data_IF_877028256972
#
_entry.id   IF_877028256972
#
_cell.length_a   1.000
_cell.length_b   1.000
_cell.length_c   1.000
_cell.angle_alpha   90.00
_cell.angle_beta   90.00
_cell.angle_gamma   90.00
#
_symmetry.space_group_name_H-M   'P 1'
#
loop_
_entity.id
_entity.type
_entity.pdbx_description
1 polymer ?
#
# COMPACT_ATOMS: atom_id res chain seq x y z
N UNK A 1 -8.79 -7.91 -22.99
CA UNK A 1 -7.59 -7.55 -22.81
C UNK A 1 -8.02 -6.07 -21.74
N UNK A 2 -8.35 -6.23 -20.37
CA UNK A 2 -8.69 -5.10 -19.91
C UNK A 2 -7.04 -4.34 -19.42
N UNK A 3 -6.49 -3.32 -20.41
CA UNK A 3 -5.17 -2.65 -19.97
C UNK A 3 -4.63 -2.20 -18.33
N UNK A 4 -6.09 -1.92 -17.91
CA UNK A 4 -6.13 -1.57 -17.27
C UNK A 4 -5.36 -2.72 -16.04
N UNK A 5 -6.06 -3.35 -15.47
CA UNK A 5 -5.80 -5.29 -15.42
C UNK A 5 -4.20 -5.68 -15.09
N UNK A 6 -4.01 -5.88 -16.68
CA UNK A 6 -2.80 -6.77 -16.42
C UNK A 6 -1.58 -5.34 -16.22
N UNK A 7 -1.98 -3.45 -16.01
CA UNK A 7 -0.68 -3.15 -15.83
C UNK A 7 -0.98 -3.06 -14.12
N UNK A 8 -2.33 -3.29 -13.42
CA UNK A 8 -1.51 -3.25 -12.10
C UNK A 8 -1.09 -5.14 -11.36
N UNK A 9 -1.28 -5.76 -12.65
CA UNK A 9 -0.81 -6.96 -11.84
C UNK A 9 0.68 -7.16 -12.33
N UNK A 10 1.24 -6.18 -13.26
CA UNK A 10 2.63 -6.01 -13.74
C UNK A 10 3.36 -5.37 -12.87
N UNK A 11 2.48 -4.58 -12.00
CA UNK A 11 2.88 -3.48 -10.85
C UNK A 11 2.81 -3.69 -9.22
N UNK A 12 1.97 -4.99 -9.15
CA UNK A 12 2.51 -5.70 -8.12
C UNK A 12 3.09 -6.88 -8.29
N UNK A 13 3.83 -7.53 -9.07
CA UNK A 13 4.83 -8.60 -9.34
C UNK A 13 6.56 -7.97 -9.15
N UNK A 14 6.07 -6.79 -10.06
CA UNK A 14 7.66 -5.73 -9.68
C UNK A 14 7.40 -5.09 -8.14
N UNK A 15 6.42 -4.91 -7.43
CA UNK A 15 6.91 -4.71 -5.97
C UNK A 15 6.61 -6.32 -5.43
N UNK A 16 6.36 -7.17 -5.53
CA UNK A 16 6.83 -8.60 -5.02
C UNK A 16 8.40 -9.09 -5.15
N UNK A 17 8.86 -8.66 -6.40
CA UNK A 17 10.14 -8.62 -6.48
C UNK A 17 11.30 -7.89 -6.07
N UNK A 18 10.63 -6.51 -5.34
CA UNK A 18 11.55 -5.76 -4.76
C UNK A 18 11.32 -6.08 -3.12
N UNK A 19 11.98 -7.07 -2.70
CA UNK A 19 12.00 -7.49 -1.31
C UNK A 19 11.99 -6.61 -0.32
N UNK A 20 12.99 -5.37 -0.79
CA UNK A 20 13.05 -4.29 -0.10
C UNK A 20 12.40 -3.29 1.04
N UNK A 21 11.08 -3.63 0.16
CA UNK A 21 10.11 -2.59 0.24
C UNK A 21 8.76 -3.11 1.07
N UNK A 22 9.25 -4.87 1.44
CA UNK A 22 7.92 -5.48 2.43
C UNK A 22 8.30 -6.15 3.22
N UNK A 23 9.24 -6.90 2.95
CA UNK A 23 9.82 -8.05 3.54
C UNK A 23 10.97 -7.74 4.84
N UNK A 24 9.90 -7.84 5.90
CA UNK A 24 11.00 -6.92 7.14
C UNK A 24 12.11 -7.90 7.31
N UNK A 25 12.65 -9.31 7.54
CA UNK A 25 13.06 -9.92 7.31
C UNK A 25 14.57 -10.06 6.57
N UNK A 26 14.54 -9.43 5.31
CA UNK A 26 15.17 -8.45 4.01
C UNK A 26 16.31 -7.70 4.60
N UNK A 27 17.64 -8.56 4.71
CA UNK A 27 19.03 -7.12 5.14
C UNK A 27 18.19 -5.82 4.22
N UNK A 28 18.15 -5.48 3.19
CA UNK A 28 17.49 -4.32 2.57
C UNK A 28 16.78 -3.83 3.28
N UNK A 29 15.70 -4.46 4.11
CA UNK A 29 15.02 -3.41 4.35
C UNK A 29 15.29 -2.35 5.09
N UNK A 30 16.12 -2.05 5.94
CA UNK A 30 16.76 -0.83 6.56
C UNK A 30 17.09 0.22 5.67
N UNK A 31 17.97 -0.50 4.51
CA UNK A 31 18.80 -0.18 3.68
C UNK A 31 17.77 1.61 3.05
N UNK A 32 17.95 2.75 2.98
CA UNK A 32 17.13 3.69 2.54
C UNK A 32 17.29 3.48 0.95
N UNK A 33 18.83 3.52 0.44
CA UNK A 33 19.41 3.39 -1.02
C UNK A 33 18.73 2.66 -1.46
N UNK A 34 18.48 1.39 -1.28
CA UNK A 34 17.70 -0.06 -1.98
C UNK A 34 16.57 0.47 -1.90
N UNK A 35 15.72 1.37 -1.07
CA UNK A 35 14.35 1.16 -1.08
C UNK A 35 14.31 2.34 -1.72
N UNK A 36 14.71 3.77 -2.01
CA UNK A 36 14.34 4.63 -2.54
C UNK A 36 14.52 4.29 -4.08
N UNK A 37 15.79 3.54 -4.52
CA UNK A 37 16.08 2.98 -5.79
C UNK A 37 14.73 1.88 -6.76
N UNK A 38 14.06 0.93 -5.04
CA UNK A 38 13.04 -0.02 -5.54
C UNK A 38 12.14 1.05 -5.92
N UNK A 39 11.66 2.09 -4.93
CA UNK A 39 10.29 3.11 -5.63
C UNK A 39 10.17 4.05 -6.64
N UNK A 40 11.45 4.05 -7.12
CA UNK A 40 11.51 4.75 -8.44
C UNK A 40 11.65 4.05 -9.47
N UNK A 41 12.23 2.56 -9.45
CA UNK A 41 11.80 1.83 -10.36
C UNK A 41 10.06 1.59 -10.54
N UNK A 42 9.51 1.15 -9.17
CA UNK A 42 7.92 1.15 -9.55
C UNK A 42 6.93 2.56 -9.74
N UNK A 43 7.95 3.77 -9.14
CA UNK A 43 7.57 5.22 -9.98
C UNK A 43 7.28 5.11 -11.41
N UNK A 44 8.35 4.82 -12.55
CA UNK A 44 8.40 4.79 -13.71
C UNK A 44 7.39 3.68 -14.10
N UNK A 45 6.68 2.59 -13.92
CA UNK A 45 5.64 1.63 -13.70
C UNK A 45 4.59 3.15 -13.80
N UNK A 46 4.41 3.54 -12.67
CA UNK A 46 3.34 4.25 -12.24
C UNK A 46 3.18 5.43 -13.34
N UNK A 47 3.95 6.17 -13.78
CA UNK A 47 4.33 7.00 -14.61
C UNK A 47 3.19 6.70 -16.05
N UNK A 48 3.72 5.38 -16.25
CA UNK A 48 2.83 4.88 -17.73
C UNK A 48 1.49 4.97 -18.07
N UNK A 49 0.82 5.59 -16.62
CA UNK A 49 -0.46 5.71 -16.77
C UNK A 49 -0.56 7.12 -16.07
N UNK A 50 0.31 7.51 -14.76
CA UNK A 50 0.05 8.51 -14.57
C UNK A 50 1.17 9.50 -14.13
N UNK A 51 1.15 10.32 -15.66
CA UNK A 51 2.52 10.92 -15.25
C UNK A 51 3.10 12.07 -14.40
N UNK A 52 2.43 12.66 -13.63
CA UNK A 52 2.67 13.65 -12.80
C UNK A 52 2.62 12.48 -11.53
N UNK A 53 2.84 11.27 -11.46
CA UNK A 53 2.76 10.67 -10.50
C UNK A 53 3.98 10.83 -9.09
N UNK A 54 4.03 11.20 -8.28
CA UNK A 54 4.96 11.24 -7.28
C UNK A 54 5.29 9.93 -6.46
N UNK A 55 6.53 9.93 -5.85
CA UNK A 55 6.80 8.73 -5.04
C UNK A 55 6.02 8.84 -3.87
N UNK A 56 5.57 9.63 -3.39
CA UNK A 56 4.23 9.92 -2.10
C UNK A 56 3.05 9.20 -2.43
N UNK A 57 2.40 9.76 -3.93
CA UNK A 57 1.37 8.70 -4.32
C UNK A 57 1.10 7.21 -4.56
N UNK A 58 3.00 7.19 -5.30
CA UNK A 58 2.64 5.48 -5.07
C UNK A 58 2.86 4.59 -3.79
N UNK A 59 2.97 5.06 -2.66
CA UNK A 59 3.10 5.02 -1.41
C UNK A 59 2.17 5.01 -0.82
N UNK A 60 1.15 5.68 -1.07
CA UNK A 60 -0.30 6.12 -0.99
C UNK A 60 -1.05 4.40 -1.73
N UNK A 61 -1.09 4.35 -3.29
CA UNK A 61 -1.67 3.41 -3.69
C UNK A 61 -0.95 2.36 -2.95
N UNK A 62 0.00 1.60 -2.80
CA UNK A 62 1.07 0.63 -2.56
C UNK A 62 0.17 0.49 -1.17
N UNK A 63 -0.16 1.75 0.01
CA UNK A 63 -0.80 1.16 1.19
C UNK A 63 -2.34 0.79 0.99
N UNK A 64 -2.68 1.50 0.15
CA UNK A 64 -4.42 1.16 0.09
C UNK A 64 -4.09 0.22 -0.43
N UNK A 65 -3.54 -1.01 -1.76
CA UNK A 65 -4.00 -2.11 -1.54
C UNK A 65 -3.57 -3.38 -0.94
N UNK A 66 -2.59 -2.82 0.47
CA UNK A 66 -2.25 -4.07 1.46
C UNK A 66 -2.98 -3.77 2.28
N UNK A 67 -3.72 -2.31 2.68
CA UNK A 67 -4.88 -2.44 3.50
C UNK A 67 -5.94 -2.93 2.95
N UNK A 68 -6.66 -2.91 2.24
CA UNK A 68 -7.67 -3.48 1.35
C UNK A 68 -7.31 -5.37 1.48
N UNK A 69 -5.95 -5.63 1.27
CA UNK A 69 -6.08 -7.18 0.82
C UNK A 69 -5.94 -7.90 2.66
N UNK A 70 -5.45 -6.69 3.53
CA UNK A 70 -5.72 -7.08 5.12
C UNK A 70 -7.03 -7.40 5.39
N UNK A 71 -7.83 -6.69 4.86
CA UNK A 71 -8.82 -6.69 5.38
C UNK A 71 -9.89 -7.95 5.15
N UNK A 72 -9.55 -8.43 3.98
CA UNK A 72 -9.99 -9.58 2.97
C UNK A 72 -9.29 -11.06 3.74
N UNK A 73 -8.01 -10.56 3.94
CA UNK A 73 -7.13 -12.11 4.68
C UNK A 73 -7.94 -12.05 6.37
N UNK A 74 -7.71 -11.15 6.89
CA UNK A 74 -8.80 -11.27 8.03
C UNK A 74 -10.27 -11.96 8.01
N UNK A 75 -11.02 -11.86 6.65
CA UNK A 75 -12.30 -11.98 6.39
C UNK A 75 -12.20 -13.64 6.32
N UNK A 76 -11.33 -13.77 5.45
CA UNK A 76 -10.88 -15.56 5.28
C UNK A 76 -10.65 -16.33 6.50
N UNK A 77 -9.52 -15.68 7.00
CA UNK A 77 -9.05 -16.41 8.23
C UNK A 77 -10.31 -16.10 9.83
N UNK A 78 -11.04 -15.28 9.17
CA UNK A 78 -12.45 -15.34 10.55
C UNK A 78 -13.39 -16.62 10.17
N UNK A 79 -13.53 -16.53 9.12
CA UNK A 79 -14.57 -17.47 8.36
C UNK A 79 -14.01 -19.25 8.60
N UNK A 80 -12.27 -19.79 8.51
CA UNK A 80 -12.16 -20.91 8.71
C UNK A 80 -11.70 -20.53 10.29
N UNK A 81 -11.31 -20.05 11.05
CA UNK A 81 -11.18 -19.98 12.82
C UNK A 81 -12.57 -20.11 13.41
N UNK A 82 -13.69 -19.65 13.26
CA UNK A 82 -14.88 -20.38 13.89
C UNK A 82 -15.33 -21.63 13.53
N UNK A 83 -15.34 -22.56 13.87
CA UNK A 83 -15.29 -24.15 14.31
C UNK A 83 -17.36 -24.22 13.43
N UNK A 84 -17.43 -22.78 12.73
CA UNK A 84 -18.89 -23.72 12.28
C UNK A 84 -18.67 -24.53 11.04
N UNK A 85 -19.29 -25.55 10.82
CA UNK A 85 -19.33 -26.37 9.11
C UNK A 85 -18.12 -26.19 8.15
N UNK A 86 -17.77 -26.78 7.59
CA UNK A 86 -16.28 -26.97 6.45
C UNK A 86 -17.59 -26.48 5.26
N UNK A 87 -18.04 -26.23 5.06
CA UNK A 87 -19.42 -25.58 3.72
C UNK A 87 -19.57 -24.25 3.52
N UNK A 88 -19.01 -23.21 4.27
CA UNK A 88 -18.97 -21.89 4.17
C UNK A 88 -17.72 -20.97 3.90
N UNK A 89 -16.19 -21.58 3.70
CA UNK A 89 -15.33 -20.55 3.65
C UNK A 89 -15.50 -19.41 3.38
N UNK A 90 -15.24 -18.11 3.38
CA UNK A 90 -15.00 -17.09 3.08
C UNK A 90 -14.36 -17.00 1.56
N UNK A 91 -14.61 -16.04 0.14
CA UNK A 91 -13.83 -16.12 -0.47
C UNK A 91 -13.82 -14.93 -0.55
N UNK A 92 -11.95 -14.65 -1.50
CA UNK A 92 -11.77 -13.27 -1.04
C UNK A 92 -12.39 -12.71 -2.76
N UNK A 93 -13.25 -11.27 -2.41
CA UNK A 93 -13.86 -10.68 -3.68
C UNK A 93 -12.61 -9.35 -4.40
N UNK A 94 -11.12 -9.74 -3.80
CA UNK A 94 -10.47 -9.01 -4.58
C UNK A 94 -9.80 -10.08 -5.81
N UNK A 95 -9.64 -9.10 -6.60
CA UNK A 95 -8.81 -10.07 -7.83
C UNK A 95 -7.33 -10.40 -7.62
N UNK A 96 -6.63 -9.59 -6.84
CA UNK A 96 -5.69 -9.36 -6.60
C UNK A 96 -4.87 -10.02 -5.67
N UNK A 97 -5.86 -11.38 -4.84
CA UNK A 97 -6.07 -11.55 -3.49
C UNK A 97 -4.39 -12.19 -3.46
N UNK A 98 -4.45 -13.03 -4.45
CA UNK A 98 -3.44 -14.22 -4.44
C UNK A 98 -2.05 -13.84 -4.78
N UNK A 99 -2.00 -12.46 -5.36
CA UNK A 99 -0.89 -12.03 -6.35
C UNK A 99 0.03 -11.14 -4.68
N UNK A 100 -1.34 -10.78 -4.08
CA UNK A 100 -0.52 -10.13 -2.51
C UNK A 100 -0.37 -10.98 -1.36
N UNK A 101 -0.36 -12.34 -1.23
CA UNK A 101 -0.12 -13.30 -0.51
C UNK A 101 0.95 -13.71 -0.12
N UNK A 102 2.00 -13.29 -0.75
CA UNK A 102 3.55 -13.05 -0.23
C UNK A 102 3.70 -11.84 0.77
N UNK A 103 2.97 -10.90 1.02
CA UNK A 103 3.06 -10.13 2.38
C UNK A 103 2.66 -10.36 3.63
N UNK A 104 1.80 -11.61 3.10
CA UNK A 104 1.18 -12.09 4.40
C UNK A 104 2.20 -13.16 5.44
N UNK A 105 3.15 -13.16 5.21
CA UNK A 105 4.78 -14.12 5.65
C UNK A 105 4.17 -13.84 7.47
N UNK A 106 3.40 -13.42 8.22
CA UNK A 106 3.23 -13.58 9.75
C UNK A 106 2.13 -14.08 10.36
N UNK A 107 0.65 -14.41 9.08
CA UNK A 107 -0.36 -14.65 9.48
C UNK A 107 -0.56 -15.67 10.25
N UNK A 108 0.31 -16.83 11.44
CA UNK A 108 -0.57 -18.03 11.93
C UNK A 108 -1.06 -17.55 13.18
N UNK A 109 -2.26 -17.40 13.48
CA UNK A 109 -2.47 -17.55 14.43
C UNK A 109 -2.57 -16.70 15.56
N UNK A 110 -3.66 -15.06 15.23
CA UNK A 110 -3.89 -14.25 16.17
C UNK A 110 -3.06 -13.41 16.88
N UNK A 111 -2.73 -12.35 16.53
CA UNK A 111 -2.07 -10.92 17.33
C UNK A 111 -2.42 -10.18 16.49
N UNK A 112 -2.76 -9.32 16.35
CA UNK A 112 -2.88 -7.66 15.55
C UNK A 112 -1.80 -7.15 16.12
N UNK A 113 -0.86 -6.69 15.04
CA UNK A 113 0.28 -5.56 15.66
C UNK A 113 -0.15 -4.37 14.83
N UNK A 114 -0.46 -3.35 15.69
CA UNK A 114 -0.74 -2.28 15.50
C UNK A 114 0.46 -1.54 14.74
N UNK A 115 1.20 -2.00 14.62
CA UNK A 115 2.09 -1.19 13.84
C UNK A 115 2.02 -0.59 12.39
N UNK A 116 0.86 -1.04 11.73
CA UNK A 116 0.73 -0.14 10.45
C UNK A 116 -0.13 1.04 10.79
N UNK A 117 -0.65 1.21 12.01
CA UNK A 117 -1.45 2.10 12.19
C UNK A 117 -1.07 3.89 12.84
N UNK A 118 0.07 3.96 13.42
CA UNK A 118 0.88 4.97 13.94
C UNK A 118 1.49 5.71 12.45
N UNK A 119 1.69 5.50 11.27
CA UNK A 119 1.91 6.08 10.33
C UNK A 119 0.38 7.37 9.43
N UNK A 120 -0.72 7.00 9.97
CA UNK A 120 -1.51 8.31 9.38
C UNK A 120 -1.62 8.85 10.99
N UNK A 121 -0.99 9.44 11.30
CA UNK A 121 -1.15 10.97 11.29
C UNK A 121 0.00 11.90 11.48
N UNK A 122 0.43 12.52 10.06
CA UNK A 122 0.57 13.87 10.41
C UNK A 122 -0.16 14.56 9.19
N UNK A 123 -0.73 15.63 9.35
CA UNK A 123 -1.90 16.57 8.72
C UNK A 123 -0.87 17.19 8.16
N UNK A 124 0.12 17.14 6.76
CA UNK A 124 0.58 18.15 5.92
C UNK A 124 -0.67 19.11 5.38
N UNK A 125 -1.04 20.30 6.48
CA UNK A 125 -2.20 21.26 5.94
C UNK A 125 -1.68 21.89 4.78
N UNK A 126 -1.37 21.43 3.73
CA UNK A 126 -1.23 22.62 2.40
C UNK A 126 -2.15 23.96 2.85
N UNK A 127 -1.17 24.93 3.37
CA UNK A 127 -1.50 26.51 3.45
C UNK A 127 -1.36 27.19 2.32
N UNK A 128 -2.09 27.24 0.92
CA UNK A 128 -2.28 28.10 0.42
C UNK A 128 -1.65 29.72 0.99
N UNK A 129 -1.02 30.29 0.96
CA UNK A 129 -0.66 32.34 1.72
C UNK A 129 -1.56 32.33 0.24
N UNK A 130 -2.82 33.73 0.84
CA UNK A 130 -3.91 34.05 0.50
C UNK A 130 -2.77 35.56 -0.21
N UNK A 131 -2.90 35.59 -1.80
CA UNK A 131 -2.31 36.35 -2.05
C UNK A 131 -2.44 37.76 -1.61
N UNK A 132 -1.11 38.50 -1.72
CA UNK A 132 -1.05 40.17 -1.11
C UNK A 132 -2.23 41.07 -1.28
N UNK A 133 -3.16 41.44 -0.26
CA UNK A 133 -3.42 42.46 -0.29
C UNK A 133 -3.39 43.38 0.77
N UNK A 134 -2.13 44.20 0.86
CA UNK A 134 -2.09 45.16 1.79
C UNK A 134 -3.29 46.41 1.59
N UNK A 135 -3.96 46.90 2.98
CA UNK A 135 -4.26 48.39 2.99
C UNK A 135 -3.59 49.04 4.12
N UNK A 136 -3.33 50.11 3.43
CA UNK A 136 -2.68 51.62 3.83
C UNK A 136 -2.89 51.69 5.20
N UNK A 137 -2.14 52.11 5.80
CA UNK A 137 -1.49 52.26 7.45
C UNK A 137 -2.49 54.07 7.09
N UNK A 138 -2.92 55.17 8.07
CA UNK A 138 -3.11 56.74 7.45
C UNK A 138 -2.13 57.19 9.22
N UNK A 139 -1.60 58.16 9.01
CA UNK A 139 -0.57 59.06 9.53
C UNK A 139 -1.36 59.64 10.37
#
# INVERSE_FOLDING_TARGET
>A
MDVNKDFWEDLIELYRNHSCLWNVKCKDYSNKIKRNSSYEILLKKLKEIYPEATTELLKKKINNIRTTFRRELKKVESSMCTGSSTENVYEPSIWYYDLLYFTAQWYKCGIFNLFDSKRLQSPVSFHIPPSDTRPFVPI
#
